data_IF_219586100513
#
_entry.id   IF_219586100513
#
_cell.length_a   1.000
_cell.length_b   1.000
_cell.length_c   1.000
_cell.angle_alpha   90.00
_cell.angle_beta   90.00
_cell.angle_gamma   90.00
#
_symmetry.space_group_name_H-M   'P 1'
#
loop_
_entity.id
_entity.type
_entity.pdbx_description
1 polymer ?
#
# COMPACT_ATOMS: atom_id res chain seq x y z
N UNK A 1 -15.78 2.30 -8.85
CA UNK A 1 -15.09 1.37 -7.25
C UNK A 1 -15.96 0.15 -6.96
N UNK A 2 -15.13 -0.94 -6.77
CA UNK A 2 -15.42 -2.11 -6.43
C UNK A 2 -15.17 -2.19 -5.01
N UNK A 3 -16.18 -2.68 -3.80
CA UNK A 3 -15.92 -2.75 -2.50
C UNK A 3 -16.24 -4.39 -2.05
N UNK A 4 -15.17 -4.76 -1.34
CA UNK A 4 -15.12 -6.21 -0.88
C UNK A 4 -15.44 -6.01 0.73
N UNK A 5 -16.42 -6.80 1.13
CA UNK A 5 -16.74 -6.58 2.92
C UNK A 5 -16.02 -8.33 2.83
N UNK A 6 -15.36 -8.28 3.31
CA UNK A 6 -15.08 -9.80 3.93
C UNK A 6 -15.16 -9.94 5.45
N UNK A 7 -15.64 -11.94 5.69
CA UNK A 7 -16.01 -11.86 6.71
C UNK A 7 -15.74 -11.52 7.94
N UNK A 8 -14.53 -11.10 8.32
CA UNK A 8 -13.89 -10.61 9.63
C UNK A 8 -13.95 -9.56 9.64
N UNK A 9 -14.50 -8.66 8.48
CA UNK A 9 -14.97 -7.02 8.91
C UNK A 9 -15.96 -6.65 9.94
N UNK A 10 -15.61 -5.46 10.57
CA UNK A 10 -16.36 -4.62 11.43
C UNK A 10 -17.69 -4.45 10.44
N UNK A 11 -18.59 -5.02 10.36
CA UNK A 11 -19.85 -4.84 9.52
C UNK A 11 -20.65 -3.50 9.46
N UNK A 12 -20.79 -2.68 11.23
CA UNK A 12 -21.31 -1.68 11.48
C UNK A 12 -20.24 -0.42 10.69
N UNK A 13 -18.88 -0.74 11.03
CA UNK A 13 -18.17 0.92 10.33
C UNK A 13 -18.03 0.18 8.91
N UNK A 14 -17.76 -0.95 8.08
CA UNK A 14 -18.05 -0.87 6.95
C UNK A 14 -19.64 -0.28 6.16
N UNK A 15 -20.43 -0.75 6.24
CA UNK A 15 -21.60 0.10 6.15
C UNK A 15 -21.90 1.41 6.04
N UNK A 16 -21.73 2.22 7.24
CA UNK A 16 -21.41 3.29 7.79
C UNK A 16 -20.72 3.88 6.60
N UNK A 17 -19.56 3.57 6.63
CA UNK A 17 -18.71 4.25 5.35
C UNK A 17 -19.24 4.42 4.21
N UNK A 18 -19.56 3.14 3.76
CA UNK A 18 -19.93 3.11 2.33
C UNK A 18 -21.29 3.93 1.48
N UNK A 19 -22.39 3.74 3.07
CA UNK A 19 -23.11 4.53 2.75
C UNK A 19 -23.24 6.12 2.72
N UNK A 20 -21.95 6.44 3.86
CA UNK A 20 -21.25 7.82 3.91
C UNK A 20 -20.51 8.11 2.18
N UNK A 21 -19.64 7.39 2.32
CA UNK A 21 -19.15 7.52 0.96
C UNK A 21 -19.94 8.19 -0.49
N UNK A 22 -20.87 7.01 -0.73
CA UNK A 22 -22.00 6.72 -1.58
C UNK A 22 -23.10 8.03 -1.59
N UNK A 23 -23.38 8.42 -0.68
CA UNK A 23 -24.30 9.61 -0.29
C UNK A 23 -23.43 11.15 -0.76
N UNK A 24 -22.75 11.28 -0.19
CA UNK A 24 -21.29 12.61 -0.56
C UNK A 24 -21.54 12.57 -2.22
N UNK A 25 -21.87 14.14 -2.15
CA UNK A 25 -22.45 14.83 -3.32
C UNK A 25 -23.49 13.51 -4.21
N UNK A 26 -24.23 13.28 -3.56
CA UNK A 26 -25.02 11.96 -4.17
C UNK A 26 -24.67 11.17 -5.31
N UNK A 27 -23.19 10.75 -4.78
CA UNK A 27 -22.55 9.72 -5.38
C UNK A 27 -21.33 10.16 -6.30
N UNK A 28 -21.15 11.26 -7.00
CA UNK A 28 -20.89 11.72 -7.91
C UNK A 28 -19.34 11.81 -7.95
N UNK A 29 -18.70 11.49 -6.98
CA UNK A 29 -17.20 11.26 -6.49
C UNK A 29 -17.21 10.02 -7.61
N UNK A 30 -15.94 10.44 -8.35
CA UNK A 30 -16.05 8.90 -9.27
C UNK A 30 -14.92 8.10 -8.71
N UNK A 31 -14.40 8.16 -7.62
CA UNK A 31 -14.09 7.31 -6.47
C UNK A 31 -14.90 6.21 -5.61
N UNK A 32 -16.57 6.82 -5.43
CA UNK A 32 -17.54 6.50 -4.41
C UNK A 32 -17.72 4.84 -4.98
N UNK A 33 -18.42 4.40 -4.03
CA UNK A 33 -18.18 2.60 -4.30
C UNK A 33 -19.56 2.45 -5.49
N UNK A 34 -19.66 2.07 -6.25
CA UNK A 34 -20.23 1.15 -7.41
C UNK A 34 -21.16 -0.13 -7.53
N UNK A 35 -19.95 -0.66 -6.58
CA UNK A 35 -20.37 -2.26 -6.06
C UNK A 35 -20.09 -2.38 -5.05
N UNK A 36 -20.33 -3.46 -4.39
CA UNK A 36 -20.22 -3.99 -3.34
C UNK A 36 -20.14 -5.36 -2.82
N UNK A 37 -19.22 -6.50 -3.05
CA UNK A 37 -19.25 -7.83 -3.30
C UNK A 37 -19.08 -8.54 -1.53
N UNK A 38 -20.31 -9.38 -0.74
CA UNK A 38 -20.21 -9.56 0.59
C UNK A 38 -19.42 -10.70 0.58
N UNK A 39 -19.34 -11.32 1.51
CA UNK A 39 -18.73 -12.64 2.01
C UNK A 39 -20.73 -13.26 2.21
N UNK A 40 -20.50 -14.51 1.47
CA UNK A 40 -21.61 -15.36 2.18
C UNK A 40 -22.51 -15.68 3.39
N UNK A 41 -21.11 -15.60 3.83
CA UNK A 41 -21.07 -16.05 5.85
C UNK A 41 -22.60 -14.85 6.22
N UNK A 42 -22.16 -13.52 5.82
CA UNK A 42 -22.44 -12.17 6.54
C UNK A 42 -23.14 -11.67 5.33
N UNK A 43 -23.47 -12.24 4.19
CA UNK A 43 -24.23 -11.43 3.74
C UNK A 43 -25.60 -10.34 4.17
N UNK A 44 -26.25 -11.85 4.61
CA UNK A 44 -27.72 -11.34 5.49
C UNK A 44 -27.70 -10.18 6.95
N UNK A 45 -26.67 -10.32 7.20
CA UNK A 45 -26.35 -9.12 8.67
C UNK A 45 -25.58 -8.03 7.97
N UNK A 46 -24.99 -7.64 7.29
CA UNK A 46 -24.50 -6.59 6.16
C UNK A 46 -25.58 -6.03 5.51
N UNK A 47 -26.94 -7.23 5.20
CA UNK A 47 -27.90 -6.63 4.32
C UNK A 47 -28.98 -5.70 4.98
N UNK A 48 -29.42 -6.54 6.24
CA UNK A 48 -29.73 -5.59 7.25
C UNK A 48 -29.29 -4.47 7.68
N UNK A 49 -27.83 -4.33 8.28
CA UNK A 49 -27.15 -3.17 8.48
C UNK A 49 -27.11 -1.89 7.24
N UNK A 50 -27.20 -2.55 6.22
CA UNK A 50 -27.62 -1.49 4.86
C UNK A 50 -29.24 -0.79 5.39
N UNK A 51 -30.15 -1.80 5.30
CA UNK A 51 -31.87 -1.48 5.42
C UNK A 51 -31.77 -0.54 7.02
N UNK A 52 -31.43 -0.85 7.92
CA UNK A 52 -31.60 0.05 9.19
C UNK A 52 -31.21 0.76 9.22
N UNK A 53 -29.76 1.31 8.38
CA UNK A 53 -29.88 2.65 8.07
C UNK A 53 -30.14 3.24 6.77
N UNK A 54 -31.31 3.36 6.45
CA UNK A 54 -31.90 3.66 5.50
C UNK A 54 -31.85 3.44 3.52
N UNK A 55 -31.14 2.11 3.37
CA UNK A 55 -30.82 1.92 2.18
C UNK A 55 -32.02 0.99 1.97
N UNK A 56 -32.68 0.91 0.69
CA UNK A 56 -33.76 0.50 -0.08
C UNK A 56 -33.03 -0.77 -1.28
N UNK A 57 -33.80 -1.61 -0.60
CA UNK A 57 -33.50 -2.75 -1.43
C UNK A 57 -34.63 -3.08 -2.85
N UNK A 58 -34.26 -3.11 -3.81
CA UNK A 58 -34.87 -3.30 -4.93
C UNK A 58 -35.67 -4.53 -4.91
N UNK A 59 -36.72 -4.17 -5.47
CA UNK A 59 -37.11 -6.29 -5.74
C UNK A 59 -37.51 -6.80 -7.24
N UNK A 60 -37.60 -7.56 -7.29
CA UNK A 60 -37.09 -8.21 -8.47
C UNK A 60 -37.95 -7.84 -9.80
N UNK A 61 -38.97 -6.92 -9.38
CA UNK A 61 -39.76 -6.04 -10.89
C UNK A 61 -39.15 -4.15 -10.47
N UNK A 62 -38.92 -4.04 -9.89
CA UNK A 62 -37.91 -2.45 -9.54
C UNK A 62 -36.64 -2.67 -9.75
N UNK A 63 -35.74 -3.65 -9.50
CA UNK A 63 -34.74 -3.87 -10.20
C UNK A 63 -34.37 -3.68 -11.75
N UNK A 64 -35.40 -4.28 -12.55
CA UNK A 64 -35.43 -4.25 -14.32
C UNK A 64 -36.07 -2.85 -14.91
N UNK A 65 -36.56 -1.79 -13.70
CA UNK A 65 -36.87 -0.60 -13.81
C UNK A 65 -35.86 0.33 -13.78
N UNK A 66 -35.01 -0.22 -12.72
CA UNK A 66 -34.07 0.89 -12.29
C UNK A 66 -32.78 0.97 -13.35
N UNK A 67 -32.81 -0.66 -13.90
CA UNK A 67 -31.50 -0.95 -14.85
C UNK A 67 -31.91 -0.05 -16.15
N UNK A 68 -33.31 -0.43 -16.38
CA UNK A 68 -33.68 0.85 -17.73
C UNK A 68 -33.52 2.47 -17.31
N UNK A 69 -33.25 2.77 -16.54
CA UNK A 69 -33.30 4.34 -16.23
C UNK A 69 -31.34 5.00 -15.60
N UNK A 70 -31.04 3.68 -15.67
CA UNK A 70 -29.39 3.65 -15.18
C UNK A 70 -28.62 3.96 -16.96
N UNK A 71 -29.13 3.43 -17.47
CA UNK A 71 -28.42 2.77 -18.84
C UNK A 71 -29.27 3.17 -20.03
N UNK A 72 -29.08 4.52 -21.00
CA UNK A 72 -30.17 4.76 -21.85
C UNK A 72 -29.41 4.80 -23.07
N UNK A 73 -29.93 4.41 -24.18
CA UNK A 73 -29.36 4.54 -25.89
C UNK A 73 -27.79 3.53 -25.47
N UNK A 74 -27.55 2.57 -24.49
CA UNK A 74 -26.16 2.05 -24.40
C UNK A 74 -25.22 2.89 -23.63
N UNK A 75 -25.56 3.96 -22.51
CA UNK A 75 -24.94 5.07 -22.14
C UNK A 75 -25.32 5.09 -20.81
N UNK A 76 -24.47 5.60 -19.87
CA UNK A 76 -25.09 6.02 -18.76
C UNK A 76 -25.55 7.44 -18.88
N UNK A 77 -27.36 7.16 -18.37
CA UNK A 77 -27.82 8.41 -18.30
C UNK A 77 -27.68 9.27 -17.70
N UNK A 78 -27.14 10.38 -18.21
CA UNK A 78 -26.69 11.81 -17.86
C UNK A 78 -28.08 12.18 -16.23
N UNK A 79 -28.91 12.22 -16.86
CA UNK A 79 -30.52 12.77 -16.21
C UNK A 79 -30.26 12.36 -14.42
N UNK A 80 -29.76 11.13 -14.24
CA UNK A 80 -29.25 10.33 -12.71
C UNK A 80 -28.39 10.78 -11.97
N UNK A 81 -27.33 11.41 -12.89
CA UNK A 81 -25.88 11.87 -12.27
C UNK A 81 -25.97 13.01 -11.16
N UNK A 82 -26.04 12.89 -10.19
CA UNK A 82 -25.92 13.60 -8.62
C UNK A 82 -26.90 13.52 -8.32
N UNK A 83 -28.65 12.77 -8.65
CA UNK A 83 -29.32 12.63 -8.05
C UNK A 83 -29.99 12.34 -7.03
N UNK A 84 -30.69 12.51 -6.13
CA UNK A 84 -30.73 11.96 -4.70
C UNK A 84 -31.69 10.17 -4.82
N UNK A 85 -31.60 9.30 -4.41
CA UNK A 85 -32.03 8.04 -4.57
C UNK A 85 -33.64 7.99 -4.60
N UNK A 86 -34.26 8.95 -3.83
CA UNK A 86 -35.64 9.28 -4.35
C UNK A 86 -35.95 9.71 -5.78
N UNK A 87 -35.24 10.47 -6.19
CA UNK A 87 -35.46 11.19 -7.16
C UNK A 87 -35.08 9.90 -8.45
N UNK A 88 -34.15 9.27 -7.98
CA UNK A 88 -33.92 8.20 -9.27
C UNK A 88 -35.32 7.01 -9.20
N UNK A 89 -35.67 7.06 -8.00
CA UNK A 89 -36.39 5.62 -7.86
C UNK A 89 -37.88 6.44 -8.74
N UNK A 90 -38.15 7.85 -8.34
CA UNK A 90 -39.54 8.15 -9.06
C UNK A 90 -39.29 8.51 -10.16
N UNK A 91 -38.10 8.88 -10.68
CA UNK A 91 -37.56 8.19 -12.72
C UNK A 91 -37.86 7.08 -13.36
N UNK A 92 -37.76 6.09 -11.88
CA UNK A 92 -37.62 4.56 -12.14
C UNK A 92 -39.00 3.75 -12.21
N UNK A 93 -40.42 5.19 -11.93
CA UNK A 93 -41.51 4.48 -11.09
C UNK A 93 -41.45 3.10 -10.40
N UNK A 94 -40.23 3.52 -9.26
CA UNK A 94 -40.74 3.24 -8.00
C UNK A 94 -40.50 3.46 -6.98
N UNK A 95 -41.46 3.29 -5.79
CA UNK A 95 -42.35 4.07 -4.84
C UNK A 95 -41.32 3.86 -3.67
N UNK A 96 -40.12 4.64 -3.09
CA UNK A 96 -39.83 4.46 -1.99
C UNK A 96 -39.86 5.44 -1.43
N UNK A 97 -39.43 5.37 0.51
CA UNK A 97 -39.12 6.61 1.10
C UNK A 97 -38.60 7.58 0.90
N UNK A 98 -38.88 8.76 0.91
CA UNK A 98 -38.06 10.49 0.72
C UNK A 98 -36.68 10.12 1.13
N UNK A 99 -36.63 9.55 2.60
CA UNK A 99 -35.60 9.38 3.09
C UNK A 99 -34.80 8.49 2.82
N UNK A 100 -34.74 7.70 1.86
CA UNK A 100 -34.04 6.89 0.77
C UNK A 100 -33.01 7.42 0.58
N UNK A 101 -31.33 6.71 1.26
CA UNK A 101 -30.29 6.90 0.88
C UNK A 101 -29.88 6.49 -0.36
N UNK A 102 -29.93 5.19 -0.23
CA UNK A 102 -29.07 4.26 -1.75
C UNK A 102 -30.24 3.62 -1.95
N UNK A 103 -30.47 3.33 -3.23
CA UNK A 103 -31.04 2.35 -4.02
C UNK A 103 -30.32 0.84 -4.54
N UNK A 104 -30.28 -0.07 -3.85
CA UNK A 104 -29.33 -1.50 -3.96
C UNK A 104 -30.03 -2.54 -4.79
N UNK A 105 -29.40 -2.85 -5.54
CA UNK A 105 -29.19 -3.94 -6.30
C UNK A 105 -28.87 -4.83 -6.37
N UNK A 106 -29.55 -6.04 -5.95
CA UNK A 106 -28.90 -7.38 -5.55
C UNK A 106 -29.00 -8.37 -7.01
N UNK A 107 -27.74 -8.43 -7.23
CA UNK A 107 -27.13 -9.06 -8.93
C UNK A 107 -26.48 -9.73 -8.38
N UNK A 108 -26.19 -10.54 -10.05
CA UNK A 108 -25.39 -11.96 -9.76
C UNK A 108 -24.00 -11.74 -11.02
N UNK A 109 -24.56 -11.12 -12.25
CA UNK A 109 -23.52 -10.80 -12.59
C UNK A 109 -22.91 -9.19 -12.85
N UNK A 110 -21.39 -9.64 -13.09
CA UNK A 110 -20.80 -8.64 -12.81
C UNK A 110 -19.99 -8.08 -14.39
N UNK A 111 -20.82 -8.73 -14.91
CA UNK A 111 -20.51 -8.65 -16.39
C UNK A 111 -21.49 -6.84 -16.90
N UNK A 112 -20.46 -6.43 -18.11
CA UNK A 112 -20.69 -5.11 -18.55
C UNK A 112 -22.60 -5.29 -19.21
N UNK A 113 -22.70 -6.50 -19.52
CA UNK A 113 -24.11 -6.67 -20.01
C UNK A 113 -25.23 -6.47 -18.83
N UNK A 114 -25.02 -6.63 -17.70
CA UNK A 114 -25.66 -6.04 -16.48
C UNK A 114 -25.52 -4.66 -15.97
N UNK A 115 -26.16 -3.79 -16.45
CA UNK A 115 -26.77 -2.55 -15.85
C UNK A 115 -26.18 -1.93 -14.51
N UNK A 116 -26.56 -2.49 -13.51
CA UNK A 116 -25.48 -2.36 -12.24
C UNK A 116 -24.27 -2.41 -12.00
N UNK A 117 -23.66 -3.09 -12.98
CA UNK A 117 -22.03 -3.39 -13.23
C UNK A 117 -21.24 -2.33 -13.25
N UNK A 118 -22.24 -1.48 -14.29
CA UNK A 118 -21.59 0.42 -14.72
C UNK A 118 -21.34 0.91 -13.33
N UNK A 119 -20.37 2.68 -14.02
CA UNK A 119 -20.70 3.43 -13.09
C UNK A 119 -21.75 4.18 -13.22
N UNK A 120 -22.13 4.44 -11.97
CA UNK A 120 -23.82 5.04 -11.82
C UNK A 120 -23.65 6.77 -11.46
N UNK A 121 -22.98 6.99 -11.04
CA UNK A 121 -22.63 8.84 -10.18
C UNK A 121 -23.17 8.72 -9.77
N UNK A 122 -24.19 7.95 -8.93
CA UNK A 122 -25.51 8.37 -8.31
C UNK A 122 -25.84 7.59 -7.11
N UNK A 123 -26.73 7.67 -5.75
CA UNK A 123 -26.77 6.72 -5.08
C UNK A 123 -27.45 5.29 -5.40
N UNK A 124 -27.10 4.67 -6.79
CA UNK A 124 -27.39 3.47 -6.78
C UNK A 124 -26.43 2.58 -6.56
N UNK A 125 -26.46 0.95 -6.31
CA UNK A 125 -25.58 0.43 -5.33
C UNK A 125 -25.54 -1.00 -6.16
N UNK A 126 -24.65 -1.57 -6.66
CA UNK A 126 -24.97 -3.22 -7.28
C UNK A 126 -24.58 -3.82 -5.50
N UNK A 127 -25.05 -4.92 -5.17
CA UNK A 127 -24.68 -5.74 -4.10
C UNK A 127 -24.55 -7.40 -4.80
N UNK A 128 -23.44 -7.75 -4.72
CA UNK A 128 -22.95 -9.20 -4.91
C UNK A 128 -22.98 -9.90 -3.60
N UNK A 129 -22.89 -11.26 -3.99
CA UNK A 129 -22.51 -12.49 -2.93
C UNK A 129 -21.45 -12.93 -3.67
N UNK A 130 -20.36 -13.48 -2.49
CA UNK A 130 -19.03 -14.49 -2.97
C UNK A 130 -19.43 -15.64 -1.77
N UNK A 131 -18.73 -16.78 -2.21
CA UNK A 131 -19.10 -18.10 -1.39
C UNK A 131 -17.82 -18.07 -0.91
N UNK A 132 -16.30 -17.78 -1.63
CA UNK A 132 -14.70 -17.93 -1.27
C UNK A 132 -14.44 -16.36 -1.68
N UNK A 133 -13.35 -15.69 -0.82
CA UNK A 133 -12.47 -14.60 -0.92
C UNK A 133 -11.93 -14.81 -2.61
N UNK A 134 -11.55 -15.69 -3.10
CA UNK A 134 -10.87 -15.39 -4.28
C UNK A 134 -12.06 -15.15 -5.55
N UNK A 135 -13.38 -15.91 -5.05
CA UNK A 135 -14.35 -15.29 -6.21
C UNK A 135 -14.86 -13.91 -5.75
N UNK A 136 -14.52 -13.53 -4.70
CA UNK A 136 -15.05 -11.80 -4.42
C UNK A 136 -13.85 -11.04 -5.18
N UNK A 137 -12.91 -11.53 -5.08
CA UNK A 137 -11.58 -11.07 -5.84
C UNK A 137 -11.86 -11.04 -7.30
N UNK A 138 -12.40 -12.22 -7.78
CA UNK A 138 -12.40 -12.35 -9.07
C UNK A 138 -13.49 -11.60 -9.51
N UNK A 139 -14.43 -11.71 -8.74
CA UNK A 139 -15.77 -10.40 -9.22
C UNK A 139 -14.85 -8.79 -9.51
N UNK A 140 -14.40 -8.41 -8.23
CA UNK A 140 -13.67 -6.86 -8.06
C UNK A 140 -13.13 -7.07 -9.51
N UNK A 141 -12.38 -7.68 -10.21
CA UNK A 141 -11.30 -7.47 -10.88
C UNK A 141 -11.62 -7.29 -12.01
N UNK A 142 -12.94 -7.99 -12.27
CA UNK A 142 -13.80 -8.04 -13.66
C UNK A 142 -14.59 -6.80 -13.81
N UNK A 143 -15.00 -6.01 -12.58
CA UNK A 143 -15.49 -4.93 -12.42
C UNK A 143 -14.43 -3.44 -12.90
N UNK A 144 -13.23 -3.91 -12.37
CA UNK A 144 -12.13 -2.98 -12.69
C UNK A 144 -11.66 -2.93 -14.07
N UNK A 145 -11.92 -4.54 -14.38
CA UNK A 145 -11.33 -4.74 -15.90
C UNK A 145 -12.31 -3.58 -17.25
N UNK A 146 -13.83 -3.85 -16.89
CA UNK A 146 -14.82 -3.52 -17.37
C UNK A 146 -15.06 -2.01 -16.85
N UNK A 147 -15.04 -1.54 -15.84
CA UNK A 147 -14.67 -0.30 -15.43
C UNK A 147 -14.17 0.77 -16.14
N UNK A 148 -12.63 0.30 -16.17
CA UNK A 148 -11.63 0.84 -16.67
C UNK A 148 -10.61 0.65 -15.20
N UNK A 149 -9.12 0.37 -15.32
CA UNK A 149 -7.96 0.47 -14.89
C UNK A 149 -7.71 1.64 -14.36
N UNK A 150 -7.12 1.37 -13.16
CA UNK A 150 -6.13 2.18 -12.65
C UNK A 150 -6.68 3.23 -11.41
N UNK A 151 -7.92 2.72 -11.81
CA UNK A 151 -8.92 4.21 -10.69
C UNK A 151 -8.92 4.16 -9.30
N UNK A 152 -9.62 2.81 -8.42
CA UNK A 152 -9.59 2.73 -7.07
C UNK A 152 -10.58 1.25 -6.76
N UNK A 153 -10.13 0.78 -5.69
CA UNK A 153 -10.64 0.06 -5.45
C UNK A 153 -10.79 -0.38 -3.29
N UNK A 154 -11.56 -0.78 -2.75
CA UNK A 154 -11.60 -0.41 -1.77
C UNK A 154 -12.01 -1.94 -0.71
N UNK A 155 -11.60 -2.33 0.52
CA UNK A 155 -11.68 -3.73 1.02
C UNK A 155 -11.74 -3.32 2.37
N UNK A 156 -12.88 -3.80 3.07
CA UNK A 156 -13.33 -3.90 4.39
C UNK A 156 -13.25 -5.45 4.81
N UNK A 157 -11.98 -5.57 5.78
CA UNK A 157 -11.83 -7.06 6.62
C UNK A 157 -11.02 -6.50 8.27
N UNK A 158 -10.64 -7.57 8.75
CA UNK A 158 -9.47 -7.27 9.87
C UNK A 158 -8.48 -6.82 9.37
N UNK A 159 -7.69 -5.81 9.98
CA UNK A 159 -5.89 -5.47 9.35
C UNK A 159 -5.26 -6.69 9.87
N UNK A 160 -5.32 -7.48 10.62
CA UNK A 160 -4.40 -8.94 11.05
C UNK A 160 -4.13 -9.56 9.40
N UNK A 161 -5.58 -9.86 8.53
CA UNK A 161 -5.59 -10.75 7.77
C UNK A 161 -4.73 -10.41 6.17
N UNK A 162 -3.71 -10.35 6.84
CA UNK A 162 -2.50 -9.93 5.81
C UNK A 162 -2.01 -10.59 4.65
N UNK A 163 -2.10 -12.12 4.74
CA UNK A 163 -2.56 -13.34 3.23
C UNK A 163 -3.89 -12.42 2.48
N UNK A 164 -4.91 -12.27 2.55
CA UNK A 164 -6.10 -11.65 2.17
C UNK A 164 -5.73 -10.21 1.64
N UNK A 165 -5.50 -9.70 2.28
CA UNK A 165 -4.77 -7.96 2.16
C UNK A 165 -3.87 -7.98 0.97
N UNK A 166 -2.51 -8.92 0.92
CA UNK A 166 -1.90 -9.05 0.00
C UNK A 166 -2.14 -9.40 -1.01
N UNK A 167 -3.27 -10.41 -1.08
CA UNK A 167 -3.80 -11.32 -2.44
C UNK A 167 -4.54 -10.68 -3.03
N UNK A 168 -5.63 -9.10 -2.47
CA UNK A 168 -6.22 -7.78 -2.75
C UNK A 168 -5.55 -7.13 -3.56
N UNK A 169 -4.73 -6.84 -2.51
CA UNK A 169 -3.25 -5.81 -3.45
C UNK A 169 -2.76 -6.01 -4.60
N UNK A 170 -2.12 -6.98 -4.66
CA UNK A 170 -1.36 -7.77 -5.82
C UNK A 170 -2.74 -7.79 -6.84
N UNK A 171 -4.16 -8.20 -7.12
CA UNK A 171 -5.01 -8.51 -7.71
C UNK A 171 -5.30 -7.55 -8.17
N UNK A 172 -5.87 -6.06 -7.64
CA UNK A 172 -6.32 -4.57 -8.42
C UNK A 172 -5.35 -4.07 -9.16
N UNK A 173 -5.54 -3.90 -10.33
CA UNK A 173 -5.01 -3.09 -10.76
C UNK A 173 -5.47 -1.56 -10.73
N UNK A 174 -5.00 -1.19 -9.66
CA UNK A 174 -5.69 0.89 -9.33
C UNK A 174 -4.80 1.11 -8.62
N UNK A 175 -4.58 2.51 -8.66
CA UNK A 175 -3.46 3.03 -8.26
C UNK A 175 -3.85 3.35 -6.54
N UNK A 176 -5.18 3.59 -6.30
CA UNK A 176 -5.50 3.65 -4.50
C UNK A 176 -6.01 1.97 -4.44
N UNK A 177 -6.14 1.95 -3.27
CA UNK A 177 -6.60 0.47 -2.56
C UNK A 177 -6.59 1.28 -1.00
N UNK A 178 -8.11 1.51 -0.82
CA UNK A 178 -8.63 1.39 0.34
C UNK A 178 -8.94 0.13 1.29
N UNK A 179 -8.45 0.40 2.50
CA UNK A 179 -8.79 -0.30 3.39
C UNK A 179 -9.15 0.23 4.34
N UNK A 180 -10.34 -0.56 4.89
CA UNK A 180 -11.27 0.06 5.89
C UNK A 180 -11.63 1.46 5.82
N UNK A 181 -11.66 1.96 4.60
CA UNK A 181 -11.70 3.59 4.51
C UNK A 181 -13.29 3.50 3.54
N UNK A 182 -13.53 4.68 3.81
CA UNK A 182 -15.00 5.42 2.88
C UNK A 182 -14.53 5.47 1.45
N UNK A 183 -14.39 4.98 0.12
CA UNK A 183 -13.58 5.25 -1.03
C UNK A 183 -13.87 6.71 -1.93
N UNK A 184 -14.88 7.14 -1.51
CA UNK A 184 -14.93 8.69 -1.88
C UNK A 184 -13.86 9.80 -1.05
N UNK A 185 -14.26 9.69 0.48
CA UNK A 185 -13.47 10.22 0.38
C UNK A 185 -11.58 10.03 0.90
N UNK A 186 -11.49 8.77 1.11
CA UNK A 186 -10.46 8.53 0.74
C UNK A 186 -9.74 8.58 -0.12
N UNK A 187 -10.51 8.52 -1.29
CA UNK A 187 -9.81 8.39 -2.75
C UNK A 187 -9.27 9.81 -3.06
N UNK A 188 -10.21 10.82 -2.41
CA UNK A 188 -10.06 12.39 -2.72
C UNK A 188 -8.88 12.82 -1.80
N UNK A 189 -8.79 12.20 -1.08
CA UNK A 189 -7.68 12.12 -0.22
C UNK A 189 -7.78 12.82 1.34
N UNK A 190 -6.41 13.32 2.04
CA UNK A 190 -6.94 14.11 3.18
C UNK A 190 -8.09 13.41 4.46
N UNK A 191 -8.76 13.04 4.17
CA UNK A 191 -9.85 13.00 5.31
C UNK A 191 -9.81 11.68 6.44
N UNK A 192 -9.20 10.62 6.19
CA UNK A 192 -9.22 9.66 6.57
C UNK A 192 -7.68 8.84 6.25
N UNK A 193 -6.66 9.55 5.23
CA UNK A 193 -5.14 9.08 5.72
C UNK A 193 -4.41 10.50 4.99
N UNK A 194 -3.08 10.38 5.39
CA UNK A 194 -2.38 11.02 5.05
C UNK A 194 -1.30 10.63 3.77
N UNK A 195 -1.70 10.15 3.18
CA UNK A 195 -0.73 9.03 2.17
C UNK A 195 -1.55 9.74 0.85
N UNK A 196 -2.65 9.97 0.17
CA UNK A 196 -3.16 10.82 -0.97
C UNK A 196 -3.26 11.95 -0.48
N UNK A 197 -2.45 12.90 -1.10
CA UNK A 197 -2.92 14.60 -1.75
C UNK A 197 -4.28 14.52 -2.00
N UNK A 198 -5.19 15.98 -1.04
CA UNK A 198 -6.07 16.34 -1.75
C UNK A 198 -6.84 16.90 -3.06
N UNK A 199 -7.59 16.30 -3.42
CA UNK A 199 -7.41 16.41 -5.03
C UNK A 199 -8.93 15.46 -5.58
N UNK A 200 -9.68 16.46 -6.20
CA UNK A 200 -10.64 16.12 -7.14
C UNK A 200 -10.19 15.77 -8.35
N UNK A 201 -9.21 15.66 -9.08
CA UNK A 201 -8.30 14.83 -10.77
C UNK A 201 -7.49 13.68 -10.17
N UNK A 202 -7.97 12.39 -10.08
CA UNK A 202 -7.04 10.91 -9.75
C UNK A 202 -6.69 10.50 -10.54
N UNK A 203 -5.43 10.42 -10.72
CA UNK A 203 -4.54 9.45 -11.72
C UNK A 203 -5.02 7.98 -11.86
N UNK A 204 -5.28 7.66 -13.34
CA UNK A 204 -5.44 6.37 -13.46
C UNK A 204 -3.82 5.31 -13.76
N UNK A 205 -2.32 6.18 -13.94
CA UNK A 205 -1.31 5.84 -13.82
C UNK A 205 -1.49 4.94 -15.59
N UNK A 206 -0.32 4.54 -15.58
CA UNK A 206 0.17 3.56 -16.93
C UNK A 206 -1.74 2.14 -17.30
N UNK A 207 -1.79 2.22 -16.26
CA UNK A 207 -3.26 1.20 -16.27
C UNK A 207 -4.91 1.60 -16.80
N UNK A 208 -5.03 2.98 -16.15
CA UNK A 208 -5.67 3.95 -17.29
C UNK A 208 -4.94 4.80 -18.12
N UNK A 209 -4.01 4.59 -18.76
CA UNK A 209 -3.67 5.33 -20.21
C UNK A 209 -3.12 6.11 -19.37
N UNK A 210 -2.90 6.73 -18.67
CA UNK A 210 -2.63 8.20 -17.82
C UNK A 210 -1.05 7.83 -17.56
N UNK A 211 -0.58 9.66 -17.56
CA UNK A 211 1.10 9.75 -17.24
C UNK A 211 1.21 9.94 -15.36
N UNK A 212 0.23 10.17 -14.76
CA UNK A 212 0.48 10.32 -12.81
C UNK A 212 -1.17 9.20 -12.87
N UNK A 213 0.18 8.42 -11.73
CA UNK A 213 -0.40 7.81 -11.10
C UNK A 213 -0.87 8.11 -9.80
N UNK A 214 -1.28 9.56 -9.07
CA UNK A 214 -1.63 10.00 -8.00
C UNK A 214 -1.93 10.79 -7.89
N UNK A 215 -2.52 11.48 -7.02
CA UNK A 215 -3.75 12.62 -6.92
C UNK A 215 -3.06 13.82 -7.41
N UNK A 216 -3.72 14.08 -8.65
CA UNK A 216 -2.79 15.30 -9.33
C UNK A 216 -2.89 16.74 -8.10
N UNK A 217 -1.94 17.31 -8.20
CA UNK A 217 -1.99 18.08 -7.45
C UNK A 217 -0.99 20.06 -8.39
N UNK A 218 -0.78 20.51 -7.79
CA UNK A 218 0.23 21.72 -8.18
C UNK A 218 1.48 21.13 -8.58
N UNK A 219 2.19 20.51 -8.17
CA UNK A 219 3.22 19.92 -8.74
C UNK A 219 3.58 18.83 -10.11
N UNK A 220 2.36 18.94 -10.65
CA UNK A 220 1.99 18.46 -11.65
C UNK A 220 1.38 19.59 -12.77
N UNK A 221 1.66 20.79 -12.09
CA UNK A 221 0.60 21.80 -13.63
C UNK A 221 2.16 22.48 -13.36
N UNK A 222 3.30 22.55 -13.29
CA UNK A 222 4.24 22.81 -13.40
C UNK A 222 5.89 22.56 -13.92
N UNK A 223 6.56 23.02 -14.87
CA UNK A 223 7.66 22.71 -15.06
C UNK A 223 8.98 22.81 -14.42
N UNK A 224 9.38 21.85 -13.79
CA UNK A 224 10.46 21.38 -13.17
C UNK A 224 11.94 21.62 -14.15
N UNK A 225 12.69 22.69 -13.67
CA UNK A 225 13.82 22.57 -14.46
C UNK A 225 15.19 22.02 -13.35
N UNK A 226 15.86 20.78 -14.02
CA UNK A 226 16.49 20.28 -13.27
C UNK A 226 18.15 21.20 -14.15
N UNK A 227 18.85 21.63 -12.63
CA UNK A 227 20.59 22.43 -12.93
C UNK A 227 21.09 21.32 -12.65
N UNK A 228 22.02 20.69 -13.40
CA UNK A 228 22.96 19.78 -13.16
C UNK A 228 24.81 20.68 -13.36
N UNK A 229 25.48 20.56 -12.50
CA UNK A 229 26.94 20.92 -12.44
C UNK A 229 27.97 19.69 -12.45
N UNK A 230 28.58 20.05 -13.52
CA UNK A 230 29.74 18.84 -13.30
C UNK A 230 30.48 19.46 -11.81
N UNK A 231 30.92 18.50 -11.26
CA UNK A 231 31.73 18.65 -9.85
C UNK A 231 33.31 18.47 -10.70
N UNK A 232 33.96 19.01 -10.99
CA UNK A 232 35.24 18.62 -11.95
C UNK A 232 36.56 18.02 -10.57
N UNK A 233 36.10 18.28 -9.58
CA UNK A 233 37.11 17.44 -8.47
C UNK A 233 36.69 16.36 -7.85
N UNK A 234 35.37 15.88 -9.14
CA UNK A 234 34.57 14.51 -8.46
C UNK A 234 34.93 13.41 -9.42
N UNK A 235 35.54 13.61 -10.48
CA UNK A 235 36.18 12.72 -11.19
C UNK A 235 37.27 11.20 -11.07
N UNK A 236 37.52 11.68 -9.62
CA UNK A 236 38.17 10.46 -9.16
C UNK A 236 37.66 9.38 -8.08
N UNK A 237 37.98 8.50 -8.37
CA UNK A 237 37.31 7.13 -7.55
C UNK A 237 38.72 6.53 -6.49
N UNK A 238 38.08 6.92 -5.45
CA UNK A 238 39.27 6.42 -4.10
C UNK A 238 39.08 4.60 -4.07
N UNK A 239 39.32 4.11 -4.47
CA UNK A 239 39.81 2.36 -4.11
C UNK A 239 40.94 2.42 -2.52
N UNK A 240 40.77 1.08 -2.15
CA UNK A 240 41.57 0.92 -0.76
C UNK A 240 42.96 0.53 -1.97
N UNK A 241 44.00 1.20 -1.40
CA UNK A 241 45.39 1.09 -1.40
C UNK A 241 45.62 -0.28 -1.92
N UNK A 242 45.48 -1.26 -1.55
CA UNK A 242 45.23 -2.83 -1.27
C UNK A 242 43.89 -3.03 -1.18
N UNK A 243 43.73 -4.70 -2.11
CA UNK A 243 42.65 -5.25 -1.65
C UNK A 243 43.24 -7.21 -1.71
N UNK A 244 42.58 -7.68 -0.85
CA UNK A 244 43.18 -9.09 -0.59
C UNK A 244 42.63 -9.87 -1.28
N UNK A 245 41.67 -10.37 -2.21
CA UNK A 245 40.62 -11.53 -2.05
C UNK A 245 41.55 -12.51 -2.64
N UNK A 246 41.50 -13.70 -1.71
CA UNK A 246 42.14 -15.01 -1.86
C UNK A 246 41.15 -15.82 -0.60
N UNK A 247 41.17 -16.91 -0.49
CA UNK A 247 40.83 -17.95 0.73
C UNK A 247 42.03 -17.76 1.19
N UNK A 248 41.99 -17.45 2.85
CA UNK A 248 43.36 -17.85 3.47
C UNK A 248 44.29 -16.19 3.47
N UNK A 249 43.75 -15.84 2.71
CA UNK A 249 44.95 -13.91 2.66
C UNK A 249 44.69 -13.26 3.87
N UNK A 250 44.03 -13.52 4.56
CA UNK A 250 43.30 -12.59 5.90
C UNK A 250 44.98 -12.41 6.79
N UNK A 251 45.74 -13.61 7.29
CA UNK A 251 46.79 -13.66 7.87
C UNK A 251 48.20 -13.13 7.04
N UNK A 252 48.20 -13.12 5.76
CA UNK A 252 48.93 -12.29 4.75
C UNK A 252 48.85 -11.15 4.83
N UNK A 253 47.46 -10.41 4.38
CA UNK A 253 47.36 -9.10 5.12
C UNK A 253 47.77 -8.09 6.57
N UNK A 254 47.22 -9.48 7.47
CA UNK A 254 47.81 -8.92 8.76
C UNK A 254 48.94 -8.50 8.92
N UNK A 255 50.44 -9.59 8.26
CA UNK A 255 51.52 -9.22 8.58
C UNK A 255 51.61 -8.10 7.87
N UNK A 256 51.25 -7.14 7.06
CA UNK A 256 51.47 -5.69 7.04
C UNK A 256 51.19 -5.00 8.06
N UNK A 257 50.90 -5.41 9.24
CA UNK A 257 50.65 -4.19 10.39
C UNK A 257 51.58 -4.02 11.13
N UNK A 258 52.29 -5.21 11.13
CA UNK A 258 53.95 -4.89 11.72
C UNK A 258 54.69 -4.86 10.78
N UNK A 259 55.28 -5.79 9.77
CA UNK A 259 56.17 -5.43 9.01
C UNK A 259 56.50 -4.28 8.21
N UNK A 260 55.17 -3.55 7.73
CA UNK A 260 55.15 -2.42 7.26
C UNK A 260 54.72 -1.26 7.66
N UNK A 261 53.69 -1.42 8.38
CA UNK A 261 53.17 -0.55 8.89
C UNK A 261 53.48 0.20 10.58
N UNK A 262 54.26 -0.81 11.43
CA UNK A 262 54.89 -0.74 12.51
C UNK A 262 53.73 -0.75 13.60
N UNK A 263 53.02 -1.41 13.21
CA UNK A 263 51.76 -1.70 14.48
C UNK A 263 51.50 -1.56 15.30
N UNK A 264 51.34 -1.12 16.86
CA UNK A 264 51.72 -1.93 18.32
C UNK A 264 50.33 -2.37 19.00
N UNK A 265 48.90 -1.39 18.35
CA UNK A 265 48.21 -1.92 19.25
C UNK A 265 46.79 -1.68 18.08
N UNK A 266 45.93 -3.09 18.52
CA UNK A 266 44.85 -2.96 17.15
C UNK A 266 44.02 -3.32 18.01
N UNK A 267 43.01 -2.39 17.72
CA UNK A 267 40.96 -2.34 18.06
C UNK A 267 40.25 -2.99 17.08
N UNK A 268 39.76 -4.40 17.68
CA UNK A 268 39.06 -4.86 16.63
C UNK A 268 37.40 -4.97 16.99
N UNK A 269 36.42 -4.51 15.98
CA UNK A 269 35.51 -4.15 16.24
C UNK A 269 34.97 -5.20 15.43
N UNK A 270 33.71 -5.67 16.10
CA UNK A 270 32.78 -6.89 14.95
C UNK A 270 31.78 -7.00 15.98
N UNK A 271 30.67 -7.91 15.53
CA UNK A 271 29.62 -8.66 16.53
C UNK A 271 29.79 -9.58 17.08
N UNK A 272 28.59 -9.90 18.24
CA UNK A 272 28.46 -10.98 19.07
C UNK A 272 28.44 -12.17 18.53
N UNK A 273 28.34 -12.21 17.37
CA UNK A 273 28.18 -13.62 16.45
C UNK A 273 29.44 -14.10 15.67
N UNK A 274 30.15 -13.47 15.39
CA UNK A 274 31.24 -13.59 14.82
C UNK A 274 32.36 -13.38 16.03
N UNK A 275 31.94 -12.61 16.47
CA UNK A 275 32.97 -13.28 18.20
C UNK A 275 32.96 -14.35 18.90
N UNK A 276 31.40 -14.80 19.18
CA UNK A 276 31.48 -16.11 19.67
C UNK A 276 31.56 -17.25 19.30
N UNK A 277 31.49 -16.97 18.10
CA UNK A 277 32.04 -18.31 16.79
C UNK A 277 33.18 -18.39 16.40
N UNK A 278 34.25 -17.49 16.93
CA UNK A 278 35.53 -17.57 17.10
C UNK A 278 36.24 -17.33 15.51
N UNK A 279 35.33 -16.39 15.04
CA UNK A 279 35.58 -15.97 13.51
C UNK A 279 37.20 -14.65 13.85
N UNK A 280 37.26 -14.26 14.91
CA UNK A 280 38.08 -13.51 15.51
C UNK A 280 39.52 -13.93 15.98
N UNK A 281 39.07 -15.26 15.67
CA UNK A 281 40.86 -16.03 16.19
C UNK A 281 41.59 -16.56 15.37
N UNK A 282 41.75 -15.51 14.16
CA UNK A 282 42.59 -16.08 13.37
C UNK A 282 43.06 -14.42 13.21
N UNK A 283 42.28 -13.34 13.49
CA UNK A 283 43.09 -12.46 13.84
C UNK A 283 43.75 -12.45 14.86
N UNK A 284 43.11 -12.31 16.17
CA UNK A 284 43.65 -12.33 17.24
C UNK A 284 45.32 -13.20 17.58
N UNK A 285 44.99 -14.42 17.15
CA UNK A 285 46.60 -15.00 17.00
C UNK A 285 47.66 -14.65 16.43
N UNK A 286 47.06 -14.43 15.17
CA UNK A 286 48.48 -13.36 14.30
C UNK A 286 48.95 -12.17 14.92
N UNK A 287 48.06 -11.33 15.33
CA UNK A 287 48.28 -10.25 15.96
C UNK A 287 49.52 -10.83 17.50
N UNK A 288 49.14 -11.35 17.72
CA UNK A 288 50.17 -11.76 19.18
C UNK A 288 51.21 -12.60 18.80
N UNK A 289 51.65 -13.56 17.43
CA UNK A 289 52.42 -13.85 16.62
C UNK A 289 53.25 -12.42 16.67
N UNK A 290 52.79 -11.43 16.47
CA UNK A 290 53.45 -10.38 15.68
C UNK A 290 53.44 -9.17 17.17
N UNK A 291 53.41 -9.68 18.39
CA UNK A 291 53.45 -8.88 19.31
C UNK A 291 52.92 -7.48 19.50
N UNK A 292 51.63 -7.39 19.34
CA UNK A 292 50.55 -6.78 18.65
C UNK A 292 49.54 -6.42 19.73
N UNK A 293 49.69 -5.62 20.95
CA UNK A 293 48.42 -5.45 21.82
C UNK A 293 47.39 -5.57 21.17
N UNK A 294 46.15 -6.28 21.55
CA UNK A 294 45.17 -6.12 21.13
C UNK A 294 43.94 -6.16 21.81
N UNK A 295 42.72 -5.56 21.43
CA UNK A 295 41.38 -5.68 22.15
C UNK A 295 40.15 -5.84 21.42
N UNK A 296 39.09 -6.21 21.67
CA UNK A 296 37.91 -6.74 20.89
C UNK A 296 36.86 -6.13 21.21
N UNK A 297 36.22 -4.95 20.64
CA UNK A 297 34.87 -4.70 20.80
C UNK A 297 33.80 -5.22 20.48
N UNK A 298 32.93 -6.10 20.70
CA UNK A 298 31.68 -6.90 20.21
C UNK A 298 30.25 -7.06 20.15
N UNK A 299 30.20 -5.85 20.34
CA UNK A 299 28.43 -5.20 20.88
C UNK A 299 28.23 -4.78 20.13
N UNK A 300 28.87 -5.11 18.51
CA UNK A 300 27.74 -4.45 17.48
C UNK A 300 26.95 -4.77 17.04
N UNK A 301 25.88 -4.40 16.59
CA UNK A 301 24.59 -5.01 16.50
C UNK A 301 23.74 -5.01 15.00
N UNK A 302 22.96 -5.37 14.52
CA UNK A 302 22.74 -5.14 13.12
C UNK A 302 22.37 -3.47 12.89
N UNK A 303 22.18 -3.28 11.99
CA UNK A 303 21.72 -1.84 12.04
C UNK A 303 22.49 -0.76 13.45
N UNK A 304 23.77 -0.52 13.49
CA UNK A 304 24.35 0.07 14.44
C UNK A 304 23.77 1.59 14.82
N UNK A 305 23.38 1.47 15.85
CA UNK A 305 22.96 2.93 16.55
C UNK A 305 23.66 3.61 16.67
N UNK A 306 23.43 5.05 17.02
CA UNK A 306 24.65 6.16 17.22
C UNK A 306 25.17 6.08 18.70
N UNK A 307 24.28 5.04 19.69
CA UNK A 307 24.43 4.50 21.13
C UNK A 307 25.58 3.25 21.11
N UNK A 308 25.19 2.56 20.41
CA UNK A 308 26.67 1.34 20.02
C UNK A 308 27.65 2.07 19.20
N UNK A 309 27.92 3.13 18.63
CA UNK A 309 28.97 3.48 18.24
C UNK A 309 29.40 4.75 19.18
N UNK A 310 29.36 5.55 20.14
CA UNK A 310 29.50 6.08 21.01
C UNK A 310 30.08 4.78 22.04
N UNK A 311 29.74 4.42 22.41
CA UNK A 311 30.35 3.09 23.09
C UNK A 311 31.28 2.21 22.51
N UNK A 312 31.57 2.35 21.14
CA UNK A 312 33.16 1.89 20.69
C UNK A 312 33.58 2.93 21.19
N UNK A 313 33.66 3.97 20.62
CA UNK A 313 34.23 5.24 20.72
C UNK A 313 35.07 5.07 21.94
N UNK A 314 34.37 5.01 22.91
CA UNK A 314 35.27 5.18 24.30
C UNK A 314 36.12 3.93 24.90
N UNK A 315 35.19 2.85 24.30
CA UNK A 315 36.11 1.85 24.47
C UNK A 315 37.35 1.80 23.84
N UNK A 316 37.04 2.24 22.51
CA UNK A 316 38.51 2.54 21.92
C UNK A 316 39.46 3.62 22.28
N UNK A 317 38.67 4.42 22.69
CA UNK A 317 39.64 5.85 23.79
C UNK A 317 40.72 5.31 24.67
N UNK A 318 39.74 4.31 25.88
CA UNK A 318 40.05 3.64 26.65
C UNK A 318 41.65 3.18 26.33
N UNK A 319 41.68 1.96 25.60
CA UNK A 319 42.69 1.20 24.70
C UNK A 319 43.77 2.59 23.87
N UNK A 320 43.38 3.16 23.33
CA UNK A 320 44.33 4.55 22.59
C UNK A 320 45.38 3.48 21.39
N UNK A 321 44.40 2.88 20.40
CA UNK A 321 45.02 1.92 19.37
C UNK A 321 45.93 2.77 18.24
N UNK A 322 46.53 2.38 17.45
CA UNK A 322 47.22 3.10 16.31
C UNK A 322 46.80 2.60 15.05
N UNK A 323 45.31 1.31 15.29
CA UNK A 323 44.73 0.61 13.87
C UNK A 323 43.58 0.30 14.19
N UNK A 324 42.90 0.24 13.62
CA UNK A 324 41.47 -0.44 13.56
C UNK A 324 41.54 -1.70 12.61
N UNK A 325 40.41 -2.62 13.05
CA UNK A 325 40.44 -3.94 12.52
C UNK A 325 39.29 -4.01 12.58
N UNK A 326 37.79 -3.89 11.46
CA UNK A 326 36.85 -4.69 11.58
C UNK A 326 36.52 -5.43 10.66
N UNK A 327 35.74 -6.41 11.55
CA UNK A 327 35.46 -7.72 11.05
C UNK A 327 33.89 -7.64 11.08
N UNK A 328 33.56 -8.00 9.57
CA UNK A 328 32.06 -8.09 9.77
C UNK A 328 31.84 -8.77 8.39
N UNK A 329 30.70 -8.69 7.82
CA UNK A 329 29.87 -9.51 6.82
C UNK A 329 29.17 -8.60 5.98
N UNK A 330 29.14 -7.05 5.71
CA UNK A 330 28.77 -6.35 4.44
C UNK A 330 28.56 -5.20 5.24
#
# INVERSE_FOLDING_TARGET
>A
TPVIIDETADIKMAVNSIIHSKTFDNGMICASEQSVTVMESIYNEVKKEFAFRGCYFLKKDELNKVRKTIIVGGSLNAKIVGQSAFKIAEMAGVSVPESTKILIGEVESVDISEEFAHEKLSPVLAMYKAKTFDEAIAKAERLVADGGYGHTSAIYIDVNEKEKLAIHENAMKTCRILVNTPAAHGGIGDLYNFKLAPSLTLGCGSWGGNSVSENVGVKHLINIKTVAQRRENMLWLRTPEKVYFKRGCLPVALDKLGNVMDKKKAFIVTDTFLYKNGYTDVITKKLDEMGIRHTCFYDVTPDPTLQCAREGVKAMASFEPDVIIALGGG
#
